data_IF_672706081012
#
_entry.id   IF_672706081012
#
_cell.length_a   1.000
_cell.length_b   1.000
_cell.length_c   1.000
_cell.angle_alpha   90.00
_cell.angle_beta   90.00
_cell.angle_gamma   90.00
#
_symmetry.space_group_name_H-M   'P 1'
#
loop_
_entity.id
_entity.type
_entity.pdbx_description
1 polymer ?
#
# COMPACT_ATOMS: atom_id res chain seq x y z
N UNK A 1 3.74 31.92 -0.51
CA UNK A 1 4.82 30.87 -0.79
C UNK A 1 4.27 29.25 -0.47
N UNK A 2 3.64 29.17 1.04
CA UNK A 2 2.73 27.69 1.51
C UNK A 2 1.65 27.34 0.98
N UNK A 3 0.99 28.59 0.36
CA UNK A 3 -0.08 28.25 -0.09
C UNK A 3 -0.52 27.42 -1.60
N UNK A 4 0.38 27.19 -2.16
CA UNK A 4 0.22 26.69 -3.40
C UNK A 4 0.49 24.80 -3.40
N UNK A 5 1.61 24.90 -2.16
CA UNK A 5 1.42 23.53 -1.60
C UNK A 5 0.28 22.72 -1.41
N UNK A 6 0.04 24.25 -0.18
CA UNK A 6 -1.41 23.61 0.64
C UNK A 6 -2.52 23.23 -0.74
N UNK A 7 -2.88 24.16 -1.62
CA UNK A 7 -3.30 24.00 -2.73
C UNK A 7 -3.19 22.46 -3.50
N UNK A 8 -1.79 21.80 -3.58
CA UNK A 8 -2.21 20.93 -4.16
C UNK A 8 -2.11 19.41 -3.41
N UNK A 9 -1.88 19.65 -1.92
CA UNK A 9 -2.60 18.84 -0.89
C UNK A 9 -3.56 18.74 -0.94
N UNK A 10 -4.61 19.71 -0.86
CA UNK A 10 -6.12 19.98 -0.78
C UNK A 10 -7.09 19.74 -1.98
N UNK A 11 -6.28 19.97 -3.10
CA UNK A 11 -6.84 19.26 -4.63
C UNK A 11 -6.98 17.38 -4.57
N UNK A 12 -5.47 17.39 -3.99
CA UNK A 12 -5.41 15.38 -3.70
C UNK A 12 -6.03 14.89 -2.83
N UNK A 13 -6.63 15.97 -1.67
CA UNK A 13 -7.30 15.07 -0.32
C UNK A 13 -9.03 15.06 -1.13
N UNK A 14 -9.56 16.27 -1.97
CA UNK A 14 -10.59 16.02 -2.36
C UNK A 14 -10.71 14.86 -3.30
N UNK A 15 -9.67 14.23 -4.21
CA UNK A 15 -9.68 13.56 -4.87
C UNK A 15 -9.50 12.16 -4.52
N UNK A 16 -8.65 11.94 -3.17
CA UNK A 16 -8.99 10.72 -2.04
C UNK A 16 -10.62 10.84 -2.02
N UNK A 17 -11.12 11.30 -1.09
CA UNK A 17 -12.59 11.52 -0.53
C UNK A 17 -13.77 11.46 -1.79
N UNK A 18 -13.41 11.53 -2.78
CA UNK A 18 -14.60 11.21 -4.22
C UNK A 18 -13.98 9.91 -4.86
N UNK A 19 -13.32 8.96 -4.42
CA UNK A 19 -12.76 7.64 -4.28
C UNK A 19 -13.31 6.36 -2.88
N UNK A 20 -14.09 7.36 -2.01
CA UNK A 20 -14.26 7.08 -0.44
C UNK A 20 -13.43 6.85 -0.11
N UNK A 21 -12.96 7.43 0.18
CA UNK A 21 -11.37 7.86 1.50
C UNK A 21 -11.38 8.77 2.36
N UNK A 22 -11.79 8.36 3.57
CA UNK A 22 -12.08 9.31 5.15
C UNK A 22 -10.80 10.06 5.51
N UNK A 23 -11.12 11.26 5.37
CA UNK A 23 -10.29 12.51 5.86
C UNK A 23 -10.32 11.91 7.80
N UNK A 24 -9.20 11.65 8.20
CA UNK A 24 -9.28 11.80 9.69
C UNK A 24 -8.26 12.30 10.00
N UNK A 25 -8.02 13.21 11.22
CA UNK A 25 -6.55 13.31 12.12
C UNK A 25 -6.15 12.61 12.87
N UNK A 26 -5.00 12.05 12.63
CA UNK A 26 -4.40 10.77 13.14
C UNK A 26 -3.50 11.18 14.12
N UNK A 27 -2.92 10.52 15.06
CA UNK A 27 -1.15 10.84 15.60
C UNK A 27 -1.07 9.61 16.27
N UNK A 28 -0.70 8.23 15.20
CA UNK A 28 -0.15 7.04 15.38
C UNK A 28 1.24 7.16 15.89
N UNK A 29 1.55 6.06 16.95
CA UNK A 29 2.96 6.10 16.54
C UNK A 29 3.43 5.22 15.42
N UNK A 30 3.29 4.24 15.08
CA UNK A 30 2.99 3.58 13.45
C UNK A 30 1.67 3.30 13.13
N UNK A 31 1.28 2.28 13.67
CA UNK A 31 -0.42 1.95 13.15
C UNK A 31 -1.08 2.63 13.96
N UNK A 32 -2.23 2.81 13.18
CA UNK A 32 -3.49 3.51 14.06
C UNK A 32 -4.09 2.14 15.09
N UNK A 33 -3.85 1.81 15.90
CA UNK A 33 -3.92 1.05 17.00
C UNK A 33 -5.36 0.92 17.22
N UNK A 34 -6.24 1.91 17.30
CA UNK A 34 -7.82 2.09 17.77
C UNK A 34 -8.43 1.09 16.32
N UNK A 35 -8.33 2.00 15.17
CA UNK A 35 -8.48 1.24 13.99
C UNK A 35 -8.19 -0.08 13.71
N UNK A 36 -6.98 -0.60 14.21
CA UNK A 36 -6.79 -1.83 14.00
C UNK A 36 -7.02 -2.70 14.47
N UNK A 37 -6.84 -2.68 15.92
CA UNK A 37 -8.03 -4.15 16.59
C UNK A 37 -8.86 -3.98 16.09
N UNK A 38 -9.72 -2.61 16.17
CA UNK A 38 -11.61 -2.89 15.72
C UNK A 38 -11.77 -3.21 14.20
N UNK A 39 -10.64 -3.42 13.61
CA UNK A 39 -10.64 -3.89 12.23
C UNK A 39 -10.47 -5.55 12.01
N UNK A 40 -9.56 -6.11 13.32
CA UNK A 40 -8.93 -7.72 13.17
C UNK A 40 -10.72 -7.83 14.27
N UNK A 41 -11.38 -7.19 14.60
CA UNK A 41 -12.11 -7.69 15.14
C UNK A 41 -13.11 -7.55 14.53
N UNK A 42 -13.22 -7.07 13.08
CA UNK A 42 -14.50 -7.03 12.37
C UNK A 42 -14.11 -8.05 11.04
N UNK A 43 -12.81 -8.04 11.18
CA UNK A 43 -12.49 -8.88 9.39
C UNK A 43 -12.45 -10.29 10.51
N UNK A 44 -12.18 -10.72 11.27
CA UNK A 44 -11.93 -12.12 12.25
C UNK A 44 -12.75 -12.68 13.46
N UNK A 45 -13.07 -13.66 13.49
CA UNK A 45 -13.61 -13.96 15.04
C UNK A 45 -12.25 -13.96 16.18
N UNK A 46 -12.03 -13.46 16.30
CA UNK A 46 -10.22 -12.99 17.26
C UNK A 46 -11.05 -12.30 18.42
N UNK A 47 -10.04 -12.94 19.84
CA UNK A 47 -10.31 -12.48 21.17
C UNK A 47 -9.30 -11.05 21.14
N UNK A 48 -8.90 -10.89 22.34
CA UNK A 48 -7.74 -9.91 22.67
C UNK A 48 -5.80 -10.47 22.85
N UNK A 49 -6.19 -11.67 23.35
CA UNK A 49 -4.88 -12.28 23.12
C UNK A 49 -4.57 -12.59 21.51
N UNK A 50 -5.55 -12.91 20.71
CA UNK A 50 -5.01 -13.41 19.47
C UNK A 50 -4.57 -12.00 18.73
N UNK A 51 -5.11 -10.73 19.20
CA UNK A 51 -4.79 -9.89 18.37
C UNK A 51 -3.66 -9.32 18.96
N UNK A 52 -2.77 -9.51 20.31
CA UNK A 52 -1.67 -9.62 20.92
C UNK A 52 -0.69 -10.06 20.37
N UNK A 53 -0.94 -11.45 19.96
CA UNK A 53 -0.31 -12.35 19.29
C UNK A 53 0.29 -11.70 17.72
N UNK A 54 -0.92 -11.54 17.55
CA UNK A 54 -0.76 -10.24 15.70
C UNK A 54 -0.10 -9.51 15.89
N UNK A 55 0.37 -8.07 16.90
CA UNK A 55 0.83 -6.99 17.26
C UNK A 55 1.98 -7.33 17.71
N UNK A 56 2.13 -8.64 18.53
CA UNK A 56 3.76 -8.83 19.08
C UNK A 56 4.12 -9.47 17.41
N UNK A 57 3.20 -10.18 16.84
CA UNK A 57 4.32 -10.33 15.37
C UNK A 57 4.76 -9.19 14.97
N UNK A 58 3.99 -8.55 14.74
CA UNK A 58 4.20 -7.46 13.37
C UNK A 58 5.42 -6.41 14.29
N UNK A 59 5.37 -5.95 15.24
CA UNK A 59 6.78 -5.05 15.86
C UNK A 59 7.81 -5.73 16.10
N UNK A 60 7.86 -7.17 16.29
CA UNK A 60 8.87 -7.98 16.28
C UNK A 60 10.01 -8.09 14.81
N UNK A 61 9.36 -7.64 14.36
CA UNK A 61 9.76 -8.30 12.45
C UNK A 61 10.84 -6.82 12.37
N UNK A 62 12.21 -7.37 12.23
CA UNK A 62 12.80 -6.53 11.94
C UNK A 62 12.15 -5.45 10.30
N UNK A 63 13.11 -4.47 10.24
CA UNK A 63 12.86 -3.46 9.17
C UNK A 63 13.46 -3.88 8.14
N UNK A 64 14.57 -5.05 7.86
CA UNK A 64 15.12 -5.51 7.15
C UNK A 64 14.72 -5.82 5.75
N UNK A 65 15.14 -6.57 4.86
CA UNK A 65 14.85 -7.52 3.68
C UNK A 65 14.01 -8.60 4.51
N UNK A 66 14.36 -9.11 4.78
CA UNK A 66 13.09 -10.44 5.46
C UNK A 66 12.27 -10.12 6.51
N UNK A 67 12.58 -9.20 7.12
CA UNK A 67 11.59 -8.48 8.05
C UNK A 67 10.28 -8.29 7.37
N UNK A 68 10.64 -7.56 6.25
CA UNK A 68 10.06 -6.37 5.21
C UNK A 68 9.06 -6.99 4.04
N UNK A 69 9.44 -8.20 3.82
CA UNK A 69 8.75 -9.51 2.75
C UNK A 69 7.92 -9.84 4.17
N UNK A 70 8.45 -10.27 5.35
CA UNK A 70 7.40 -10.98 6.20
C UNK A 70 6.22 -10.18 6.46
N UNK A 71 6.50 -8.72 6.46
CA UNK A 71 5.28 -7.80 6.28
C UNK A 71 4.44 -7.57 5.58
N UNK A 72 5.23 -7.79 4.49
CA UNK A 72 4.30 -8.11 3.01
C UNK A 72 3.56 -9.36 3.05
N UNK A 73 3.94 -10.45 3.33
CA UNK A 73 3.54 -11.36 3.30
C UNK A 73 2.07 -11.28 4.27
N UNK A 74 2.61 -10.77 5.45
CA UNK A 74 1.09 -10.93 6.44
C UNK A 74 -0.06 -9.93 6.14
N UNK A 75 0.44 -8.54 5.66
CA UNK A 75 -0.75 -7.86 4.79
C UNK A 75 -0.97 -8.78 3.60
N UNK A 76 -0.73 -9.44 2.52
CA UNK A 76 -1.33 -9.83 1.89
C UNK A 76 -2.29 -11.50 2.30
N UNK A 77 -1.48 -11.82 3.31
CA UNK A 77 -2.19 -13.35 3.63
C UNK A 77 -2.61 -13.23 5.54
N UNK A 78 -2.22 -12.45 5.76
CA UNK A 78 -2.46 -12.32 7.46
C UNK A 78 -1.86 -13.03 8.20
N UNK A 79 -1.49 -12.94 9.35
CA UNK A 79 -0.55 -13.71 10.65
C UNK A 79 -1.29 -15.24 10.93
N UNK A 80 -0.53 -15.99 11.24
CA UNK A 80 -0.69 -17.16 11.08
C UNK A 80 -0.22 -17.49 12.90
N UNK A 81 -1.47 -17.55 13.75
CA UNK A 81 -0.88 -18.04 14.99
C UNK A 81 -1.32 -19.09 15.66
N UNK A 82 -1.11 -19.58 16.81
CA UNK A 82 -1.66 -20.57 17.68
C UNK A 82 -2.56 -19.98 18.72
N UNK A 83 -4.23 -20.85 18.70
CA UNK A 83 -5.40 -20.98 19.28
C UNK A 83 -4.36 -21.13 20.95
N UNK A 84 -5.67 -20.86 21.52
CA UNK A 84 -5.60 -21.60 23.10
C UNK A 84 -5.23 -22.96 23.21
N UNK A 85 -6.28 -23.64 21.78
CA UNK A 85 -6.47 -25.10 21.44
C UNK A 85 -5.18 -25.79 20.97
N UNK A 86 -4.42 -24.85 20.48
CA UNK A 86 -2.91 -25.22 19.82
C UNK A 86 -3.11 -25.11 17.95
N UNK A 87 -4.60 -25.12 17.53
CA UNK A 87 -4.52 -25.05 16.40
C UNK A 87 -4.06 -23.82 15.56
N UNK A 88 -3.53 -23.87 14.10
CA UNK A 88 -3.12 -22.93 13.21
C UNK A 88 -5.14 -22.42 12.87
N UNK A 89 -4.51 -20.27 13.59
CA UNK A 89 -5.06 -20.10 12.66
C UNK A 89 -4.88 -18.71 11.80
N UNK A 90 -5.32 -18.16 11.05
CA UNK A 90 -4.59 -17.42 10.00
C UNK A 90 -5.91 -16.15 10.24
N UNK A 91 -5.10 -15.16 11.09
CA UNK A 91 -5.90 -13.18 11.30
C UNK A 91 -5.53 -12.65 9.72
N UNK A 92 -6.68 -12.58 9.40
CA UNK A 92 -6.55 -11.62 7.72
C UNK A 92 -6.43 -10.15 8.78
N UNK A 93 -5.20 -9.44 7.91
CA UNK A 93 -5.01 -7.86 8.02
C UNK A 93 -5.98 -6.84 7.33
N UNK A 94 -6.56 -7.97 6.24
CA UNK A 94 -6.94 -7.07 4.65
C UNK A 94 -8.16 -7.99 4.26
N UNK A 95 -9.13 -7.64 4.13
CA UNK A 95 -10.24 -8.38 3.62
C UNK A 95 -9.99 -7.84 2.09
N UNK A 96 -9.57 -8.72 0.96
CA UNK A 96 -9.58 -8.38 -0.07
C UNK A 96 -10.74 -9.48 -1.17
N UNK A 97 -11.57 -9.96 0.00
CA UNK A 97 -12.67 -10.73 -1.10
C UNK A 97 -14.06 -9.73 -0.26
N UNK A 98 -13.88 -8.74 0.46
CA UNK A 98 -15.21 -7.97 0.75
C UNK A 98 -14.34 -6.43 0.88
N UNK A 99 -13.98 -5.56 -0.08
CA UNK A 99 -13.23 -4.68 0.03
C UNK A 99 -14.03 -3.55 1.11
N UNK A 100 -15.05 -3.51 1.07
CA UNK A 100 -16.30 -2.26 1.79
C UNK A 100 -16.29 -3.02 3.33
N UNK A 101 -15.72 -4.50 3.65
CA UNK A 101 -15.12 -4.25 5.55
C UNK A 101 -13.90 -3.83 5.49
N UNK A 102 -13.48 -3.07 5.18
CA UNK A 102 -12.29 -2.33 5.18
C UNK A 102 -11.95 -0.88 5.43
N UNK A 103 -11.73 -0.55 5.96
CA UNK A 103 -11.36 1.10 6.12
C UNK A 103 -10.49 1.32 5.31
N UNK A 104 -10.69 2.52 5.24
CA UNK A 104 -9.84 3.35 3.78
C UNK A 104 -9.05 4.88 4.68
N UNK A 105 -8.68 5.30 5.50
CA UNK A 105 -8.88 6.49 5.95
C UNK A 105 -7.15 7.36 5.24
N UNK A 106 -7.43 8.45 4.95
CA UNK A 106 -6.15 9.56 4.48
C UNK A 106 -5.84 10.44 5.79
N UNK A 107 -4.31 10.49 6.24
CA UNK A 107 -4.05 11.61 7.00
C UNK A 107 -3.38 12.53 6.84
N UNK A 108 -3.43 14.00 7.18
CA UNK A 108 -2.22 14.63 7.01
C UNK A 108 -1.51 14.97 7.67
N UNK A 109 -0.11 15.30 7.27
CA UNK A 109 0.99 15.73 8.28
C UNK A 109 1.29 14.84 9.32
N UNK A 110 0.56 13.59 9.67
CA UNK A 110 1.10 13.30 10.53
C UNK A 110 2.95 12.34 10.88
N UNK A 111 3.06 12.75 12.14
CA UNK A 111 4.61 12.87 12.73
C UNK A 111 4.72 11.10 13.00
N UNK A 112 5.97 10.74 12.33
CA UNK A 112 6.59 9.48 12.44
C UNK A 112 8.23 9.35 13.02
N UNK A 113 8.36 9.26 14.28
CA UNK A 113 9.72 9.69 14.65
C UNK A 113 9.78 11.46 14.00
N UNK A 114 11.07 11.20 13.56
CA UNK A 114 11.56 12.91 12.95
C UNK A 114 10.72 13.43 11.58
N UNK A 115 9.79 12.33 10.96
CA UNK A 115 9.51 12.77 9.33
C UNK A 115 7.80 12.91 9.76
N UNK A 116 7.41 14.00 8.58
CA UNK A 116 6.09 14.36 8.90
C UNK A 116 5.44 14.63 7.09
N UNK A 117 5.34 13.18 6.86
CA UNK A 117 4.62 13.02 5.27
C UNK A 117 3.65 14.12 5.41
N UNK A 118 3.30 14.44 3.75
CA UNK A 118 2.12 15.10 3.69
C UNK A 118 1.00 14.44 3.27
N UNK A 119 0.59 13.29 3.06
CA UNK A 119 -0.55 12.16 3.25
C UNK A 119 -0.21 11.01 3.69
N UNK A 120 -0.65 10.54 4.77
CA UNK A 120 -0.66 9.02 4.80
C UNK A 120 -2.12 8.52 4.75
N UNK A 121 -1.48 7.18 3.80
CA UNK A 121 -2.90 5.98 3.13
C UNK A 121 -2.74 4.90 4.29
N UNK A 122 -3.85 4.66 5.24
CA UNK A 122 -4.19 3.99 6.09
C UNK A 122 -5.22 3.30 5.41
N UNK A 123 -4.75 1.94 5.62
CA UNK A 123 -6.18 0.82 5.36
C UNK A 123 -6.21 0.28 6.91
N UNK A 124 -7.19 0.07 7.29
CA UNK A 124 -7.54 -0.69 8.71
C UNK A 124 -6.55 -0.34 10.13
N UNK A 125 -6.61 0.55 9.45
CA UNK A 125 -5.39 1.58 10.72
C UNK A 125 -3.76 1.44 10.24
N UNK A 126 -3.24 0.25 9.23
CA UNK A 126 -1.72 -0.15 8.89
C UNK A 126 -1.41 0.83 7.54
N UNK A 127 -0.59 1.71 7.73
CA UNK A 127 0.25 2.91 6.94
C UNK A 127 0.49 2.28 5.55
N UNK A 128 0.01 1.73 4.58
CA UNK A 128 0.39 1.26 3.15
C UNK A 128 1.07 2.25 2.33
N UNK A 129 0.71 3.33 2.29
CA UNK A 129 0.88 4.22 1.07
C UNK A 129 1.77 5.93 2.09
N UNK A 130 2.43 6.73 1.60
CA UNK A 130 2.36 7.98 1.56
C UNK A 130 3.08 8.64 0.24
N UNK A 131 2.42 10.10 0.55
CA UNK A 131 2.02 10.63 -0.64
C UNK A 131 3.11 12.39 -0.14
N UNK A 132 3.71 12.50 -0.93
CA UNK A 132 4.58 13.64 -0.87
C UNK A 132 3.97 14.79 -1.84
N UNK A 133 3.66 15.87 -1.56
CA UNK A 133 3.20 17.08 -2.22
C UNK A 133 4.18 17.85 -2.73
N UNK A 134 4.51 18.56 -3.58
CA UNK A 134 5.20 19.59 -4.05
C UNK A 134 4.11 20.89 -4.98
N UNK A 135 4.40 21.85 -5.45
CA UNK A 135 4.02 22.74 -6.35
C UNK A 135 3.85 21.99 -7.85
N UNK A 136 3.11 22.86 -8.17
CA UNK A 136 3.05 22.25 -9.66
C UNK A 136 4.07 22.42 -10.49
N UNK A 137 4.79 23.97 -10.61
CA UNK A 137 6.06 24.17 -10.90
C UNK A 137 7.00 23.47 -10.71
N UNK A 138 7.18 22.51 -9.44
CA UNK A 138 8.41 21.79 -8.98
C UNK A 138 8.35 20.18 -9.52
N UNK A 139 9.61 19.26 -9.60
CA UNK A 139 9.69 18.05 -10.49
C UNK A 139 9.07 17.49 -9.16
N UNK A 140 8.38 16.29 -9.64
CA UNK A 140 8.21 15.10 -8.88
C UNK A 140 9.35 14.03 -8.22
N UNK A 141 10.89 14.74 -8.77
CA UNK A 141 11.94 14.09 -7.88
C UNK A 141 12.15 14.78 -7.01
N UNK A 142 11.41 16.27 -6.54
CA UNK A 142 11.70 16.73 -4.90
C UNK A 142 11.29 15.80 -4.21
N UNK A 143 9.92 15.29 -4.03
CA UNK A 143 9.37 14.08 -3.54
C UNK A 143 9.27 12.94 -3.24
N UNK A 144 9.84 12.50 -4.32
CA UNK A 144 10.54 11.11 -4.49
C UNK A 144 11.69 11.24 -3.64
N UNK A 145 12.85 11.97 -3.93
CA UNK A 145 13.77 11.97 -2.95
C UNK A 145 13.68 12.12 -1.68
N UNK A 146 12.84 13.21 -1.25
CA UNK A 146 12.31 13.21 0.33
C UNK A 146 11.63 11.99 0.52
N UNK A 147 10.68 11.25 0.25
CA UNK A 147 10.50 9.74 0.49
C UNK A 147 11.65 9.23 0.54
N UNK A 148 12.86 9.33 -0.20
CA UNK A 148 14.32 7.89 -0.34
C UNK A 148 14.40 8.98 0.79
N UNK A 149 14.72 10.00 1.84
CA UNK A 149 15.45 10.10 2.71
C UNK A 149 14.07 9.43 4.31
N UNK A 150 13.18 9.75 4.07
CA UNK A 150 12.24 8.93 4.99
C UNK A 150 12.48 7.64 5.09
N UNK A 151 12.66 6.57 4.51
CA UNK A 151 13.13 5.48 4.58
C UNK A 151 14.39 5.63 5.35
N UNK A 152 15.21 6.28 5.31
CA UNK A 152 16.59 5.54 6.42
C UNK A 152 16.17 6.63 7.84
N UNK A 153 15.36 7.95 7.68
CA UNK A 153 14.88 8.18 8.81
C UNK A 153 13.60 7.73 9.55
N UNK A 154 13.04 6.76 9.27
CA UNK A 154 12.06 5.93 10.15
C UNK A 154 11.71 4.40 9.46
N UNK A 155 12.61 4.08 9.54
CA UNK A 155 12.65 2.79 8.87
C UNK A 155 11.72 1.49 9.63
N UNK A 156 11.35 1.90 10.77
CA UNK A 156 10.16 0.76 11.06
C UNK A 156 8.76 1.13 10.66
N UNK A 157 8.34 2.67 10.04
CA UNK A 157 7.25 2.36 9.05
C UNK A 157 7.41 2.14 8.24
N UNK A 158 9.24 2.09 7.36
CA UNK A 158 8.71 1.81 5.94
C UNK A 158 8.81 0.29 6.17
N UNK A 159 8.68 -0.75 6.84
CA UNK A 159 8.47 -1.95 6.90
C UNK A 159 7.19 -2.36 6.08
N UNK A 160 6.14 -1.18 6.70
CA UNK A 160 4.64 -1.68 6.68
C UNK A 160 4.11 -0.74 5.09
N UNK A 161 4.58 0.55 4.85
CA UNK A 161 4.96 1.38 3.41
C UNK A 161 4.81 0.75 2.45
N UNK A 162 4.03 0.20 1.26
CA UNK A 162 4.61 -0.65 0.47
C UNK A 162 4.79 0.23 -1.16
N UNK A 163 3.82 1.51 -0.97
CA UNK A 163 4.07 2.35 -2.24
C UNK A 163 4.13 3.64 -1.43
N UNK A 164 4.95 4.59 -2.53
CA UNK A 164 5.67 5.72 -2.42
C UNK A 164 5.04 6.72 -3.57
N UNK A 165 4.53 7.53 -3.52
CA UNK A 165 3.34 8.70 -3.96
C UNK A 165 4.34 10.22 -3.98
N UNK A 166 4.51 10.93 -5.28
CA UNK A 166 5.19 11.90 -5.32
C UNK A 166 4.27 13.07 -6.47
N UNK A 167 3.03 14.12 -5.64
CA UNK A 167 2.14 14.60 -6.40
C UNK A 167 3.06 16.15 -6.57
N UNK A 168 3.46 16.16 -7.82
CA UNK A 168 4.28 17.77 -8.30
C UNK A 168 3.82 18.22 -9.63
N UNK A 169 4.39 18.32 -10.69
CA UNK A 169 4.31 18.44 -12.26
C UNK A 169 3.28 17.02 -12.46
N UNK A 170 3.42 15.92 -11.76
CA UNK A 170 2.40 14.99 -12.10
C UNK A 170 2.27 14.15 -10.75
N UNK A 171 1.37 13.44 -10.84
CA UNK A 171 1.28 12.08 -9.77
C UNK A 171 2.15 11.24 -10.32
N UNK A 172 3.38 10.54 -9.53
CA UNK A 172 4.39 9.42 -10.13
C UNK A 172 4.03 8.24 -8.72
N UNK A 173 4.36 7.09 -8.59
CA UNK A 173 4.71 6.25 -7.46
C UNK A 173 5.61 5.54 -8.17
N UNK A 174 5.70 4.43 -7.01
CA UNK A 174 7.03 3.88 -7.15
C UNK A 174 6.96 2.93 -5.58
N UNK A 175 7.85 1.77 -5.74
CA UNK A 175 7.90 0.72 -4.39
C UNK A 175 8.64 0.93 -3.66
N UNK A 176 8.50 1.02 -2.36
CA UNK A 176 9.47 1.43 -1.17
C UNK A 176 10.41 0.13 -1.28
N UNK A 177 12.13 0.31 -1.28
CA UNK A 177 12.89 -0.29 -1.12
C UNK A 177 14.04 0.41 -0.41
N UNK A 178 14.07 0.02 0.96
CA UNK A 178 14.74 1.40 1.91
C UNK A 178 16.16 0.63 1.82
N UNK A 179 16.77 -0.54 1.19
CA UNK A 179 18.44 -0.77 1.03
C UNK A 179 18.74 -0.39 -0.40
N UNK A 180 17.69 -0.10 -1.52
CA UNK A 180 17.95 0.72 -2.48
C UNK A 180 17.57 2.61 -2.91
N UNK A 181 19.31 2.72 -3.36
CA UNK A 181 19.18 4.54 -3.23
C UNK A 181 18.09 4.82 -4.62
N UNK A 182 18.21 4.39 -5.86
CA UNK A 182 17.45 4.44 -6.60
C UNK A 182 16.03 3.50 -7.36
N UNK A 183 14.95 3.67 -7.03
CA UNK A 183 13.88 2.49 -7.67
C UNK A 183 13.10 2.93 -9.04
N UNK A 184 12.60 2.03 -9.44
CA UNK A 184 11.32 2.63 -11.00
C UNK A 184 10.63 3.39 -10.26
N UNK A 185 10.39 4.17 -11.25
CA UNK A 185 9.06 5.16 -10.96
C UNK A 185 8.31 5.50 -12.12
N UNK A 186 7.20 5.52 -11.73
CA UNK A 186 6.24 5.38 -12.78
C UNK A 186 4.63 6.05 -12.87
N UNK A 187 4.09 6.70 -13.71
CA UNK A 187 3.28 7.13 -13.97
C UNK A 187 1.57 6.31 -14.47
N UNK A 188 0.45 6.63 -13.18
CA UNK A 188 -0.97 5.97 -13.57
C UNK A 188 -1.13 6.59 -14.64
N UNK A 189 -2.31 5.87 -15.70
CA UNK A 189 -2.85 6.61 -16.40
C UNK A 189 -4.66 5.90 -16.57
N UNK A 190 -5.65 6.60 -16.54
CA UNK A 190 -5.88 7.90 -16.27
C UNK A 190 -5.44 8.27 -14.49
N UNK A 191 -4.58 9.39 -14.23
CA UNK A 191 -3.65 9.97 -13.24
C UNK A 191 -4.00 9.26 -11.43
N UNK A 192 -5.12 9.60 -11.21
CA UNK A 192 -5.43 9.26 -9.89
C UNK A 192 -6.15 7.84 -10.15
N UNK A 193 -6.04 7.21 -10.41
CA UNK A 193 -7.21 5.59 -10.56
C UNK A 193 -6.32 4.61 -9.93
N UNK A 194 -5.10 5.01 -9.25
CA UNK A 194 -4.33 3.93 -8.77
C UNK A 194 -4.56 4.37 -7.15
N UNK A 195 -5.33 5.16 -6.76
CA UNK A 195 -5.86 5.91 -5.67
C UNK A 195 -7.17 5.19 -5.19
N UNK A 196 -7.67 4.33 -6.37
CA UNK A 196 -9.01 4.16 -6.19
C UNK A 196 -8.80 2.62 -5.18
N UNK A 197 -9.63 2.41 -4.08
CA UNK A 197 -9.71 1.59 -3.00
C UNK A 197 -9.59 0.28 -3.53
N UNK A 198 -10.74 -0.56 -4.78
CA UNK A 198 -10.08 -1.53 -5.21
C UNK A 198 -8.83 -1.32 -5.70
N UNK A 199 -8.59 -0.54 -6.96
CA UNK A 199 -6.94 -0.81 -7.44
C UNK A 199 -5.25 -0.42 -6.57
N UNK A 200 -6.02 0.35 -5.39
CA UNK A 200 -5.20 -0.26 -4.48
C UNK A 200 -4.63 -1.30 -3.90
N UNK A 201 -5.97 -1.87 -3.44
CA UNK A 201 -6.17 -3.10 -2.57
C UNK A 201 -5.50 -4.43 -3.50
N UNK A 202 -5.79 -3.94 -4.72
CA UNK A 202 -5.18 -5.14 -6.08
C UNK A 202 -4.01 -5.13 -6.43
N UNK A 203 -3.43 -4.09 -5.91
CA UNK A 203 -2.17 -4.03 -6.24
C UNK A 203 -0.93 -4.70 -5.26
N UNK A 204 -1.66 -3.93 -4.21
CA UNK A 204 -0.84 -4.20 -2.78
C UNK A 204 -0.92 -6.29 -2.71
N UNK A 205 -1.94 -6.61 -3.07
CA UNK A 205 -2.57 -7.91 -3.23
C UNK A 205 -1.44 -9.09 -3.58
N UNK A 206 -1.57 -8.73 -5.23
CA UNK A 206 -1.07 -9.35 -6.56
C UNK A 206 0.37 -8.83 -7.32
N UNK A 207 0.22 -7.31 -7.08
CA UNK A 207 1.34 -6.66 -7.98
C UNK A 207 2.50 -6.20 -7.35
N UNK A 208 2.41 -6.02 -5.87
CA UNK A 208 3.67 -5.76 -4.78
C UNK A 208 4.56 -7.14 -4.84
N UNK A 209 5.45 -7.42 -5.42
CA UNK A 209 6.44 -8.43 -5.22
C UNK A 209 8.13 -8.82 -5.11
N UNK A 210 8.44 -8.95 -3.97
CA UNK A 210 9.86 -9.48 -4.10
C UNK A 210 10.25 -10.05 -5.05
N UNK A 211 11.34 -9.56 -5.98
CA UNK A 211 12.50 -10.58 -6.78
C UNK A 211 13.93 -10.18 -6.40
N UNK A 212 14.28 -11.60 -6.61
CA UNK A 212 15.79 -11.45 -6.89
C UNK A 212 16.50 -11.06 -7.95
N UNK A 213 17.26 -9.92 -7.75
CA UNK A 213 18.21 -9.43 -9.20
C UNK A 213 19.37 -9.63 -8.91
N UNK A 214 20.36 -9.73 -9.53
CA UNK A 214 22.06 -10.04 -9.77
C UNK A 214 22.08 -9.91 -8.41
N UNK A 215 22.05 -11.16 -7.21
CA UNK A 215 21.98 -11.35 -5.96
C UNK A 215 21.62 -10.25 -4.87
N UNK A 216 20.93 -9.19 -5.37
CA UNK A 216 20.49 -8.08 -4.73
C UNK A 216 18.61 -8.16 -4.94
N UNK A 217 18.00 -8.34 -3.30
CA UNK A 217 16.03 -8.28 -3.30
C UNK A 217 15.71 -7.10 -3.78
N UNK A 218 15.28 -6.70 -4.65
CA UNK A 218 13.76 -5.75 -4.75
C UNK A 218 12.96 -5.82 -5.01
N UNK A 219 12.13 -4.83 -5.03
CA UNK A 219 10.70 -4.75 -4.72
C UNK A 219 10.21 -3.76 -6.22
N UNK A 220 9.47 -4.74 -7.12
CA UNK A 220 8.49 -3.98 -8.30
C UNK A 220 6.78 -3.98 -7.88
N UNK A 221 6.65 -3.33 -8.79
CA UNK A 221 5.39 -2.64 -8.69
C UNK A 221 4.97 -2.33 -10.54
N UNK A 222 4.07 -3.05 -11.11
CA UNK A 222 4.10 -3.01 -12.49
C UNK A 222 3.76 -1.34 -12.34
N UNK A 223 3.76 -0.95 -14.36
CA UNK A 223 3.41 -0.14 -15.18
C UNK A 223 1.42 -0.50 -15.48
N UNK A 224 0.96 0.46 -15.24
CA UNK A 224 -0.56 0.57 -15.54
C UNK A 224 -1.10 -0.14 -16.75
N UNK A 225 -0.31 -0.28 -17.86
CA UNK A 225 -0.59 -1.35 -18.90
C UNK A 225 -0.11 -2.87 -18.88
N UNK A 226 0.65 -2.99 -17.95
CA UNK A 226 1.35 -4.35 -17.47
C UNK A 226 -0.02 -4.69 -16.40
N UNK A 227 -0.31 -4.24 -15.40
CA UNK A 227 -1.86 -4.66 -14.30
C UNK A 227 -3.15 -4.77 -15.26
N UNK A 228 -3.19 -3.89 -15.81
CA UNK A 228 -4.64 -4.03 -17.04
C UNK A 228 -3.98 -5.42 -18.21
N UNK A 229 -3.07 -5.38 -18.53
CA UNK A 229 -2.76 -6.53 -18.92
C UNK A 229 -3.20 -7.80 -18.31
N UNK A 230 -2.32 -7.80 -16.95
CA UNK A 230 -2.43 -9.06 -16.03
C UNK A 230 -4.29 -9.70 -15.75
N UNK A 231 -4.88 -8.39 -15.49
CA UNK A 231 -6.06 -8.60 -14.57
C UNK A 231 -7.36 -8.91 -15.99
N UNK A 232 -6.73 -8.37 -17.33
CA UNK A 232 -7.46 -8.34 -18.60
C UNK A 232 -7.62 -10.19 -18.98
N UNK A 233 -6.01 -10.90 -19.00
CA UNK A 233 -5.75 -12.21 -18.69
C UNK A 233 -6.74 -13.43 -17.57
N UNK A 234 -6.47 -12.46 -16.41
CA UNK A 234 -7.20 -13.23 -15.21
C UNK A 234 -9.08 -13.30 -15.76
N UNK A 235 -9.01 -12.41 -16.08
CA UNK A 235 -10.76 -11.92 -16.51
C UNK A 235 -11.07 -12.91 -17.71
N UNK A 236 -10.37 -13.11 -18.97
CA UNK A 236 -10.74 -14.03 -19.86
C UNK A 236 -10.90 -15.49 -19.21
N UNK A 237 -9.59 -16.20 -18.32
CA UNK A 237 -9.35 -17.38 -17.98
C UNK A 237 -10.25 -17.75 -17.36
N UNK A 238 -10.50 -16.92 -16.16
CA UNK A 238 -11.41 -17.30 -14.84
C UNK A 238 -12.79 -17.56 -16.15
N UNK A 239 -13.00 -16.79 -16.78
CA UNK A 239 -14.75 -16.33 -17.20
C UNK A 239 -14.50 -17.67 -18.79
N UNK A 240 -13.43 -18.58 -19.01
CA UNK A 240 -13.95 -19.20 -20.18
C UNK A 240 -14.00 -20.25 -18.94
N UNK A 241 -13.11 -20.39 -18.23
CA UNK A 241 -13.14 -22.08 -16.51
C UNK A 241 -14.61 -22.30 -15.72
N UNK A 242 -15.42 -20.99 -15.49
CA UNK A 242 -16.55 -20.67 -15.29
C UNK A 242 -17.77 -20.85 -16.65
N UNK A 243 -17.33 -20.89 -17.93
CA UNK A 243 -18.36 -20.96 -19.08
C UNK A 243 -19.53 -19.88 -19.19
N UNK A 244 -18.61 -18.45 -18.69
CA UNK A 244 -19.44 -17.04 -18.60
C UNK A 244 -18.64 -16.89 -20.03
N UNK A 245 -17.62 -16.93 -20.76
CA UNK A 245 -16.99 -16.97 -22.12
C UNK A 245 -16.95 -17.70 -22.76
N UNK A 246 -16.89 -17.98 -24.10
CA UNK A 246 -16.21 -19.01 -25.00
C UNK A 246 -15.45 -18.83 -25.82
N UNK A 247 -14.54 -16.97 -25.30
CA UNK A 247 -13.38 -17.18 -26.12
C UNK A 247 -12.20 -17.58 -24.91
N UNK A 248 -11.44 -18.55 -25.08
CA UNK A 248 -10.70 -19.22 -24.17
C UNK A 248 -8.99 -18.47 -24.66
N UNK A 249 -8.96 -17.74 -25.44
CA UNK A 249 -7.12 -16.84 -26.02
C UNK A 249 -7.62 -15.59 -26.07
N UNK A 250 -6.43 -15.07 -26.15
CA UNK A 250 -6.12 -13.87 -26.48
C UNK A 250 -5.06 -12.98 -26.60
N UNK A 251 -4.82 -12.29 -27.12
CA UNK A 251 -3.55 -11.30 -27.74
C UNK A 251 -3.16 -10.07 -26.95
N UNK A 252 -1.47 -10.00 -26.53
CA UNK A 252 -1.63 -8.80 -25.61
C UNK A 252 -0.57 -8.41 -26.43
N UNK A 253 0.04 -7.27 -26.96
CA UNK A 253 0.78 -6.44 -27.69
C UNK A 253 1.51 -5.78 -26.89
N UNK A 254 2.34 -5.51 -26.41
CA UNK A 254 3.28 -4.35 -25.72
C UNK A 254 4.74 -4.30 -26.91
N UNK A 255 4.73 -3.08 -26.75
CA UNK A 255 5.96 -2.42 -27.23
C UNK A 255 7.07 -2.98 -26.58
N UNK A 256 8.64 -2.90 -26.79
CA UNK A 256 9.33 -2.85 -26.85
C UNK A 256 10.16 -2.12 -26.35
#
# INVERSE_FOLDING_TARGET
MKKEKEQSEDYLSEILKSFGWEERKLTPDILDLTEFKAALKRLNDVDDEDIKEVLNYLETRSFDVEGSMQILDAIKKGVTIKDSEGNLKTIKLIDYANPEANSFVFSRQVSFADIIPDITLFVNGIPLAIIECKKMAKSWKEGYAQIKRYEQSAPELFKYVQIGFSFADRLVYFPIVRWEESVPVYEWKPQFDILKPEIFLDLIRYFTIYREQDGEITKVLPRYMQYRAVNSIVERAVGWAKGFEERNKGLIWHWQ
#
